data_IF_617221505287
#
_entry.id   IF_617221505287
#
_cell.length_a   1.000
_cell.length_b   1.000
_cell.length_c   1.000
_cell.angle_alpha   90.00
_cell.angle_beta   90.00
_cell.angle_gamma   90.00
#
_symmetry.space_group_name_H-M   'P 1'
#
loop_
_entity.id
_entity.type
_entity.pdbx_description
1 polymer ?
#
# COMPACT_ATOMS: atom_id res chain seq x y z
N UNK A 1 -0.55 4.37 -8.85
CA UNK A 1 -0.35 4.30 -7.56
C UNK A 1 -1.19 4.04 -6.37
N UNK A 2 -1.59 3.19 -5.55
CA UNK A 2 -2.16 2.67 -4.57
C UNK A 2 -1.91 3.11 -2.85
N UNK A 3 -2.72 4.26 -2.76
CA UNK A 3 -2.27 4.56 -1.07
C UNK A 3 -3.50 3.32 -0.42
N UNK A 4 -3.13 2.74 0.37
CA UNK A 4 -3.62 1.85 1.23
C UNK A 4 -3.15 1.89 2.73
N UNK A 5 -4.07 2.29 3.56
CA UNK A 5 -4.30 2.50 4.96
C UNK A 5 -4.92 1.28 5.62
N UNK A 6 -4.30 0.68 6.21
CA UNK A 6 -5.03 -0.68 6.75
C UNK A 6 -5.12 -0.51 8.07
N UNK A 7 -6.24 -0.97 8.86
CA UNK A 7 -6.68 -0.67 10.24
C UNK A 7 -5.43 -0.63 11.11
N UNK A 8 -4.64 -1.52 11.33
CA UNK A 8 -3.20 -1.95 11.83
C UNK A 8 -1.83 -0.85 11.30
N UNK A 9 -2.09 0.13 10.39
CA UNK A 9 -1.10 0.95 9.72
C UNK A 9 0.10 1.43 11.21
N UNK A 10 -0.86 1.33 12.47
CA UNK A 10 0.62 1.68 13.10
C UNK A 10 1.78 1.03 13.41
N UNK A 11 1.54 -0.57 13.40
CA UNK A 11 2.49 -1.35 13.51
C UNK A 11 4.14 -0.65 12.57
N UNK A 12 3.93 -0.52 11.39
CA UNK A 12 5.09 -0.24 10.51
C UNK A 12 5.84 1.17 11.25
N UNK A 13 5.11 2.00 12.52
CA UNK A 13 5.67 2.91 13.46
C UNK A 13 6.32 2.43 13.94
N UNK A 14 6.43 1.24 14.32
CA UNK A 14 6.88 0.72 15.88
C UNK A 14 8.41 0.95 15.66
N UNK A 15 8.95 0.05 14.12
CA UNK A 15 10.29 0.77 14.20
C UNK A 15 11.01 1.99 14.53
N UNK A 16 9.76 2.78 14.32
CA UNK A 16 10.65 4.00 13.83
C UNK A 16 10.24 4.72 15.23
N UNK A 17 9.48 4.64 16.61
CA UNK A 17 9.27 4.75 17.60
C UNK A 17 10.47 5.87 18.00
N UNK A 18 11.87 5.48 17.92
CA UNK A 18 12.61 6.21 18.55
C UNK A 18 13.03 7.49 17.42
N UNK A 19 12.58 7.19 16.33
CA UNK A 19 13.17 8.01 14.95
C UNK A 19 11.90 9.54 15.31
N UNK A 20 12.16 10.67 14.34
CA UNK A 20 11.57 11.72 14.11
C UNK A 20 11.23 11.52 12.91
N UNK A 21 9.74 12.23 12.62
CA UNK A 21 8.95 11.92 11.39
C UNK A 21 9.60 12.25 10.10
N UNK A 22 10.88 13.17 10.53
CA UNK A 22 11.30 12.95 8.89
C UNK A 22 12.39 12.11 8.82
N UNK A 23 13.29 11.26 9.33
CA UNK A 23 13.44 10.29 9.28
C UNK A 23 12.85 8.74 8.97
N UNK A 24 11.70 8.70 9.21
CA UNK A 24 10.52 7.58 9.41
C UNK A 24 10.27 7.86 7.33
N UNK A 25 10.06 8.87 7.18
CA UNK A 25 9.66 9.10 5.74
C UNK A 25 10.88 8.91 4.84
N UNK A 26 11.89 9.76 5.28
CA UNK A 26 13.50 9.49 4.43
C UNK A 26 13.46 7.68 4.54
N UNK A 27 13.06 7.20 5.39
CA UNK A 27 13.62 5.16 5.40
C UNK A 27 12.42 5.17 4.73
N UNK A 28 10.98 5.07 4.78
CA UNK A 28 10.15 4.57 4.14
C UNK A 28 10.00 4.90 2.31
N UNK A 29 10.70 5.97 2.04
CA UNK A 29 10.56 6.17 0.27
C UNK A 29 11.95 6.38 -0.12
N UNK A 30 13.27 6.18 0.67
CA UNK A 30 14.50 6.20 0.26
C UNK A 30 14.86 5.54 -1.90
N UNK A 31 13.77 4.92 -1.90
CA UNK A 31 14.13 4.05 -2.55
C UNK A 31 13.40 4.84 -4.33
N UNK A 32 12.58 5.78 -3.58
CA UNK A 32 11.28 5.99 -4.82
C UNK A 32 9.82 5.45 -4.80
N UNK A 33 9.83 4.59 -3.77
CA UNK A 33 8.29 3.75 -3.72
C UNK A 33 8.21 3.87 -2.41
N UNK A 34 6.86 3.93 -1.74
CA UNK A 34 6.93 3.26 -0.48
C UNK A 34 7.51 1.76 -0.03
N UNK A 35 8.15 1.32 0.67
CA UNK A 35 8.71 0.58 1.52
C UNK A 35 7.58 -0.40 2.11
N UNK A 36 7.11 0.10 2.61
CA UNK A 36 6.15 -0.35 4.22
C UNK A 36 4.96 -1.42 2.67
N UNK A 37 4.77 -0.55 1.70
CA UNK A 37 3.40 -1.24 0.62
C UNK A 37 4.56 -2.35 0.44
N UNK A 38 6.08 -2.20 -0.51
CA UNK A 38 6.30 -3.36 -1.06
C UNK A 38 6.50 -4.67 -0.19
N UNK A 39 6.87 -4.52 1.19
CA UNK A 39 6.74 -5.24 2.46
C UNK A 39 5.09 -6.30 1.76
N UNK A 40 4.15 -6.03 2.35
CA UNK A 40 2.85 -5.97 1.96
C UNK A 40 2.87 -6.35 1.60
N UNK A 41 2.74 -6.43 -0.15
CA UNK A 41 2.51 -6.70 -1.12
C UNK A 41 3.61 -8.06 -1.25
N UNK A 42 4.39 -8.18 -0.88
CA UNK A 42 4.97 -9.52 -1.03
C UNK A 42 5.36 -10.20 -0.18
N UNK A 43 4.95 -10.19 0.75
CA UNK A 43 4.74 -11.08 1.93
C UNK A 43 3.15 -11.75 2.14
N UNK A 44 3.14 -13.09 2.40
CA UNK A 44 2.10 -13.21 2.53
C UNK A 44 1.59 -12.46 4.00
N UNK A 45 0.25 -12.25 3.94
CA UNK A 45 -0.84 -11.64 5.02
C UNK A 45 -1.07 -12.88 6.05
N UNK A 46 -1.18 -14.15 5.93
CA UNK A 46 -1.91 -14.90 6.95
C UNK A 46 -1.22 -16.02 7.00
N UNK A 47 -1.34 -17.28 7.72
CA UNK A 47 -1.39 -18.20 7.56
C UNK A 47 -1.48 -19.58 6.32
N UNK A 48 -3.04 -19.22 6.24
CA UNK A 48 -3.96 -19.23 5.74
C UNK A 48 -3.07 -19.01 4.30
N UNK A 49 -2.87 -17.83 3.63
CA UNK A 49 -2.54 -17.53 2.39
C UNK A 49 -0.85 -18.92 1.99
N UNK A 50 -0.18 -18.71 3.41
CA UNK A 50 0.91 -19.32 3.33
C UNK A 50 0.62 -20.85 2.35
N UNK A 51 -0.52 -22.05 3.49
CA UNK A 51 -0.73 -23.15 3.03
C UNK A 51 -1.42 -22.84 1.53
N UNK A 52 -1.90 -21.54 0.88
CA UNK A 52 -2.48 -21.97 -0.58
C UNK A 52 -1.65 -21.47 -0.88
N UNK A 53 -0.87 -20.90 -0.80
CA UNK A 53 0.56 -20.21 -1.99
C UNK A 53 1.48 -22.24 -1.94
N UNK A 54 1.82 -22.32 -1.12
CA UNK A 54 2.17 -23.90 -0.98
C UNK A 54 1.08 -25.28 -1.89
N UNK A 55 0.26 -25.17 -1.57
CA UNK A 55 -0.96 -26.29 -2.56
C UNK A 55 -0.90 -24.93 -3.69
N UNK A 56 -0.96 -24.47 -4.33
CA UNK A 56 -0.86 -23.52 -5.59
C UNK A 56 0.23 -24.21 -6.22
N UNK A 57 1.82 -23.58 -5.72
CA UNK A 57 2.44 -24.23 -5.96
C UNK A 57 2.88 -25.75 -6.52
N UNK A 58 2.51 -26.51 -6.04
CA UNK A 58 2.20 -28.14 -6.21
C UNK A 58 1.48 -28.40 -7.41
N UNK A 59 0.57 -27.47 -7.97
CA UNK A 59 -0.33 -27.15 -9.16
C UNK A 59 0.33 -26.63 -10.28
N UNK A 60 0.77 -25.78 -10.15
CA UNK A 60 1.30 -24.74 -10.96
C UNK A 60 2.78 -24.34 -10.82
N UNK A 61 3.33 -24.50 -9.78
CA UNK A 61 4.84 -23.71 -9.62
C UNK A 61 5.73 -24.82 -10.48
N UNK A 62 6.81 -24.27 -10.76
CA UNK A 62 8.17 -24.92 -11.53
C UNK A 62 8.56 -26.27 -10.30
N UNK A 63 8.70 -27.38 -10.51
CA UNK A 63 8.74 -28.36 -9.56
C UNK A 63 8.53 -28.18 -8.52
N UNK A 64 6.94 -28.16 -8.48
CA UNK A 64 6.14 -27.83 -7.33
C UNK A 64 7.05 -26.70 -6.18
N UNK A 65 7.76 -25.78 -6.58
CA UNK A 65 8.18 -24.73 -5.64
C UNK A 65 7.07 -23.46 -5.65
N UNK A 66 7.40 -22.65 -4.31
CA UNK A 66 6.69 -21.71 -4.74
C UNK A 66 7.48 -20.61 -5.24
N UNK A 67 7.08 -19.30 -5.63
CA UNK A 67 7.73 -17.90 -6.10
C UNK A 67 8.19 -17.49 -5.07
N UNK A 68 9.60 -17.14 -5.27
CA UNK A 68 10.45 -16.67 -4.33
C UNK A 68 10.34 -15.08 -4.64
N UNK A 69 10.38 -14.50 -5.79
CA UNK A 69 10.96 -13.09 -6.08
C UNK A 69 10.30 -12.97 -7.80
N UNK A 70 10.26 -11.67 -7.80
CA UNK A 70 9.53 -11.37 -9.23
C UNK A 70 10.73 -10.22 -9.48
N UNK A 71 11.60 -10.85 -10.68
CA UNK A 71 12.87 -10.10 -10.88
C UNK A 71 12.76 -9.39 -12.32
N UNK A 72 11.68 -9.54 -13.24
CA UNK A 72 11.85 -9.16 -14.63
C UNK A 72 10.44 -9.24 -14.92
N UNK A 73 10.51 -8.25 -16.18
CA UNK A 73 8.88 -8.29 -16.28
C UNK A 73 9.51 -8.12 -18.03
N UNK A 74 8.34 -8.65 -18.70
CA UNK A 74 8.33 -8.40 -20.62
C UNK A 74 6.67 -8.52 -21.22
N UNK A 75 6.84 -7.72 -22.04
CA UNK A 75 5.23 -8.00 -23.17
C UNK A 75 5.77 -8.61 -24.16
N UNK A 76 4.43 -9.67 -24.64
CA UNK A 76 4.26 -10.52 -25.67
C UNK A 76 2.71 -10.05 -26.05
N UNK A 77 3.17 -9.61 -27.33
CA UNK A 77 2.12 -9.87 -27.85
C UNK A 77 0.94 -8.26 -27.20
N UNK A 78 -0.16 -8.69 -26.41
CA UNK A 78 -1.16 -7.96 -26.01
C UNK A 78 -0.86 -8.18 -24.19
N UNK A 79 -0.36 -9.11 -23.72
CA UNK A 79 -0.03 -9.92 -22.52
C UNK A 79 1.33 -9.56 -22.08
N UNK A 80 1.37 -9.14 -20.07
CA UNK A 80 2.15 -8.96 -19.34
C UNK A 80 2.69 -10.42 -18.72
N UNK A 81 3.58 -10.87 -19.04
CA UNK A 81 4.42 -11.79 -18.54
C UNK A 81 5.93 -11.26 -17.66
N UNK A 82 5.74 -11.83 -16.49
CA UNK A 82 7.03 -11.79 -15.21
C UNK A 82 7.77 -12.87 -15.30
N UNK A 83 9.11 -12.22 -14.68
CA UNK A 83 9.78 -13.66 -14.90
C UNK A 83 9.92 -13.62 -13.37
N UNK A 84 9.76 -14.85 -13.24
CA UNK A 84 9.44 -16.06 -11.78
C UNK A 84 10.84 -16.49 -11.35
N UNK A 85 11.20 -15.71 -9.80
CA UNK A 85 12.47 -16.56 -9.19
C UNK A 85 11.69 -17.48 -8.19
N UNK A 86 12.38 -18.58 -8.42
CA UNK A 86 11.96 -19.59 -7.48
C UNK A 86 12.18 -20.81 -6.57
N UNK A 87 11.18 -20.39 -5.14
CA UNK A 87 12.63 -20.99 -4.23
C UNK A 87 13.20 -22.52 -4.31
N UNK A 88 14.10 -22.60 -3.63
CA UNK A 88 15.28 -23.52 -3.71
C UNK A 88 15.82 -23.59 -5.24
N UNK A 89 16.18 -22.19 -5.95
CA UNK A 89 16.56 -22.85 -7.24
C UNK A 89 17.24 -21.43 -7.84
N UNK A 90 18.29 -21.25 -7.48
CA UNK A 90 18.96 -20.23 -6.97
C UNK A 90 20.12 -20.05 -8.48
N UNK A 91 19.89 -20.40 -9.29
CA UNK A 91 20.65 -20.17 -10.31
C UNK A 91 19.44 -19.57 -11.29
N UNK A 92 19.56 -18.46 -11.82
CA UNK A 92 19.23 -17.34 -12.47
C UNK A 92 18.63 -17.94 -13.66
N UNK A 93 19.51 -18.75 -14.42
CA UNK A 93 18.91 -19.57 -15.98
C UNK A 93 17.40 -20.65 -15.55
N UNK A 94 17.14 -20.83 -14.47
CA UNK A 94 16.10 -21.61 -14.08
C UNK A 94 14.84 -20.58 -13.88
N UNK A 95 15.00 -19.43 -13.91
CA UNK A 95 13.58 -18.62 -13.66
C UNK A 95 13.05 -18.36 -14.94
N UNK A 96 11.45 -18.31 -15.07
CA UNK A 96 10.18 -18.48 -16.11
C UNK A 96 9.35 -17.21 -16.17
N UNK A 97 9.39 -16.82 -17.14
CA UNK A 97 8.35 -16.14 -17.75
C UNK A 97 6.90 -16.56 -17.38
N UNK A 98 6.44 -16.15 -16.66
CA UNK A 98 4.79 -16.37 -16.26
C UNK A 98 4.00 -15.39 -16.72
N UNK A 99 2.23 -16.01 -16.95
CA UNK A 99 1.53 -14.87 -16.85
C UNK A 99 0.99 -13.96 -15.71
N UNK A 100 0.34 -13.21 -15.77
CA UNK A 100 -0.67 -12.23 -15.09
C UNK A 100 -1.46 -13.53 -14.81
N UNK A 101 -2.09 -14.15 -15.30
CA UNK A 101 -3.47 -15.06 -14.95
C UNK A 101 -2.56 -16.21 -13.87
N UNK A 102 -0.89 -17.12 -14.14
CA UNK A 102 -0.70 -17.49 -13.54
C UNK A 102 -0.11 -17.39 -12.30
N UNK A 103 -0.08 -16.41 -12.38
CA UNK A 103 0.23 -15.34 -10.90
C UNK A 103 -0.79 -14.80 -9.72
N UNK A 104 -2.19 -15.40 -10.09
CA UNK A 104 -3.34 -15.22 -9.67
C UNK A 104 -3.67 -16.44 -9.17
N UNK A 105 -2.92 -17.66 -9.80
CA UNK A 105 -3.19 -18.97 -9.53
C UNK A 105 -2.61 -19.63 -8.42
N UNK A 106 -1.19 -18.67 -8.49
CA UNK A 106 -0.39 -19.27 -7.05
C UNK A 106 -0.27 -17.87 -6.35
N UNK A 107 -1.48 -17.07 -5.66
CA UNK A 107 -1.58 -16.06 -4.86
C UNK A 107 -0.74 -14.75 -4.96
N UNK A 108 0.15 -14.96 -6.29
CA UNK A 108 1.34 -13.88 -5.84
C UNK A 108 1.17 -12.81 -6.89
N UNK A 109 0.11 -12.00 -7.36
CA UNK A 109 -0.25 -10.90 -8.08
C UNK A 109 0.31 -9.39 -7.17
N UNK A 110 0.46 -9.67 -6.01
CA UNK A 110 1.12 -8.44 -5.10
C UNK A 110 2.45 -8.40 -5.53
N UNK A 111 3.40 -9.37 -5.80
CA UNK A 111 4.95 -9.32 -6.34
C UNK A 111 4.92 -8.72 -7.33
N UNK A 112 4.20 -9.16 -8.23
CA UNK A 112 4.31 -8.32 -9.86
C UNK A 112 4.36 -7.12 -9.63
N UNK A 113 2.85 -6.60 -8.96
CA UNK A 113 2.96 -5.31 -8.52
C UNK A 113 3.69 -4.61 -7.69
N UNK A 114 4.74 -5.17 -6.99
CA UNK A 114 5.43 -4.72 -6.02
C UNK A 114 6.91 -4.13 -7.19
N UNK A 115 7.25 -5.44 -8.03
CA UNK A 115 8.32 -5.07 -9.00
C UNK A 115 7.83 -3.93 -10.31
N UNK A 116 6.65 -4.02 -10.85
CA UNK A 116 6.19 -2.73 -11.68
C UNK A 116 6.49 -1.51 -10.92
N UNK A 117 6.06 -1.29 -9.29
CA UNK A 117 6.64 0.27 -8.58
C UNK A 117 7.82 0.24 -8.40
N UNK A 118 8.41 -0.93 -7.98
CA UNK A 118 10.21 -0.87 -8.06
C UNK A 118 10.34 0.09 -9.43
N UNK A 119 10.02 -0.64 -10.78
CA UNK A 119 10.67 -0.06 -12.07
C UNK A 119 10.06 0.82 -12.73
N UNK A 120 9.06 1.34 -12.12
CA UNK A 120 8.44 2.62 -12.23
C UNK A 120 9.00 3.76 -11.45
N UNK A 121 9.45 3.59 -10.15
CA UNK A 121 10.09 4.47 -9.42
C UNK A 121 11.61 4.66 -9.95
N UNK A 122 12.54 3.73 -10.39
CA UNK A 122 13.38 3.68 -11.00
C UNK A 122 13.92 4.22 -12.79
N UNK A 123 12.70 4.64 -13.26
CA UNK A 123 12.36 5.10 -14.68
C UNK A 123 12.04 6.66 -14.24
N UNK A 124 11.10 6.80 -13.53
CA UNK A 124 10.79 7.92 -12.79
C UNK A 124 12.29 9.21 -12.65
N UNK A 125 12.82 8.75 -12.14
CA UNK A 125 14.80 9.40 -11.67
C UNK A 125 14.02 10.25 -11.07
N UNK A 126 14.12 12.07 -11.65
CA UNK A 126 14.19 13.04 -11.63
C UNK A 126 12.94 13.64 -11.18
N UNK A 127 12.13 12.67 -11.69
CA UNK A 127 10.52 13.06 -11.03
C UNK A 127 10.26 12.71 -10.05
N UNK A 128 10.97 12.06 -9.39
CA UNK A 128 10.62 11.54 -7.79
C UNK A 128 10.87 12.84 -6.61
N UNK A 129 9.62 12.39 -6.08
CA UNK A 129 9.62 13.61 -5.04
C UNK A 129 10.33 13.93 -3.94
N UNK A 130 11.09 15.19 -4.12
CA UNK A 130 12.65 14.93 -3.16
C UNK A 130 11.96 14.92 -1.64
N UNK A 131 13.13 13.86 -1.26
CA UNK A 131 13.21 13.72 0.44
C UNK A 131 13.95 14.62 1.24
N UNK A 132 13.31 16.29 1.15
CA UNK A 132 14.34 17.39 1.64
C UNK A 132 13.24 17.48 2.92
N UNK A 133 14.23 18.41 3.79
CA UNK A 133 13.17 18.53 4.74
C UNK A 133 12.20 19.50 4.68
N UNK A 134 12.90 20.61 3.87
CA UNK A 134 11.53 21.62 3.65
C UNK A 134 9.86 20.98 2.64
N UNK A 135 10.33 19.72 1.79
CA UNK A 135 9.54 19.23 1.55
C UNK A 135 8.71 17.77 2.41
N UNK A 136 9.51 17.33 2.95
CA UNK A 136 8.64 16.71 4.19
C UNK A 136 7.60 17.55 4.90
N UNK A 137 8.47 18.48 5.77
CA UNK A 137 7.72 19.59 6.67
C UNK A 137 6.68 20.26 5.90
N UNK A 138 6.76 20.74 4.69
CA UNK A 138 5.30 21.12 4.18
C UNK A 138 4.04 20.25 3.60
N UNK A 139 4.58 18.82 3.54
CA UNK A 139 3.68 17.81 3.28
C UNK A 139 2.63 17.70 4.60
N UNK A 140 3.44 17.66 5.94
CA UNK A 140 3.03 17.31 7.44
C UNK A 140 2.45 18.42 7.68
N UNK A 141 2.73 19.94 7.16
CA UNK A 141 1.79 20.64 7.94
C UNK A 141 0.34 20.47 7.48
N UNK A 142 0.07 20.31 5.96
CA UNK A 142 -1.36 19.89 5.68
C UNK A 142 -2.27 18.84 6.42
N UNK A 143 -1.47 18.06 7.13
CA UNK A 143 -1.97 17.03 7.95
C UNK A 143 -1.40 17.28 9.66
N UNK A 144 -1.30 19.09 9.98
CA UNK A 144 -1.58 19.51 11.30
C UNK A 144 -0.37 18.48 11.85
N UNK A 145 1.09 18.46 11.56
CA UNK A 145 2.11 17.89 12.09
C UNK A 145 3.13 19.38 11.96
N UNK A 146 3.55 20.40 12.87
CA UNK A 146 4.77 21.29 12.59
C UNK A 146 5.64 21.38 12.25
N UNK A 147 6.77 21.99 11.80
CA UNK A 147 8.36 21.64 11.67
C UNK A 147 9.39 21.00 12.75
N UNK A 148 8.53 22.02 13.97
CA UNK A 148 9.31 20.90 15.38
C UNK A 148 8.63 19.66 15.67
N UNK A 149 7.41 19.00 15.30
CA UNK A 149 7.11 17.74 15.49
C UNK A 149 7.73 16.92 14.30
N UNK A 150 7.97 17.50 13.75
CA UNK A 150 8.19 16.79 12.18
C UNK A 150 10.38 16.08 12.30
N UNK A 151 10.64 17.50 12.94
CA UNK A 151 12.08 17.18 12.83
C UNK A 151 12.92 16.74 13.87
N UNK A 152 12.07 17.18 14.98
CA UNK A 152 13.23 17.53 16.05
C UNK A 152 12.51 16.41 17.14
N UNK A 153 11.30 16.04 17.09
CA UNK A 153 10.44 15.22 18.01
C UNK A 153 10.25 13.87 17.73
N UNK A 154 10.87 13.07 18.89
CA UNK A 154 10.47 11.69 18.53
C UNK A 154 8.87 10.90 18.28
N UNK A 155 8.78 9.91 17.01
CA UNK A 155 7.19 10.05 17.00
C UNK A 155 6.59 8.93 18.55
N UNK A 156 7.37 8.51 19.41
CA UNK A 156 7.44 7.44 20.62
C UNK A 156 6.41 8.75 21.32
N UNK A 157 6.79 9.91 21.03
CA UNK A 157 5.73 10.80 22.61
C UNK A 157 4.74 11.81 21.83
N UNK A 158 4.34 11.09 20.55
CA UNK A 158 3.41 11.68 19.50
C UNK A 158 2.04 11.16 20.38
N UNK A 159 1.24 11.83 20.45
CA UNK A 159 -0.45 11.19 21.08
C UNK A 159 -1.44 10.15 20.18
N UNK A 160 -1.91 9.19 20.03
CA UNK A 160 -2.38 8.43 19.28
C UNK A 160 -2.97 9.07 18.01
N UNK A 161 -3.35 10.21 18.01
CA UNK A 161 -3.83 11.49 16.75
C UNK A 161 -2.77 11.79 15.88
N UNK A 162 -2.09 12.14 16.62
CA UNK A 162 -0.42 12.67 16.08
C UNK A 162 0.54 11.35 15.18
N UNK A 163 0.21 10.73 15.62
CA UNK A 163 0.58 9.36 15.05
C UNK A 163 -0.10 8.44 14.00
N UNK A 164 -1.74 8.98 14.19
CA UNK A 164 -2.47 8.74 13.22
C UNK A 164 -2.52 9.37 11.68
N UNK A 165 -2.30 10.80 11.77
CA UNK A 165 -1.83 11.83 11.13
C UNK A 165 -0.59 12.28 10.43
N UNK A 166 0.43 11.11 11.04
CA UNK A 166 1.66 10.98 10.50
C UNK A 166 1.85 9.90 9.66
N UNK A 167 0.52 8.59 9.80
CA UNK A 167 0.45 7.75 9.47
C UNK A 167 -0.17 7.94 7.88
N UNK A 168 -1.11 8.32 7.81
CA UNK A 168 -2.13 9.24 7.10
C UNK A 168 -1.34 10.12 6.00
N UNK A 169 -0.27 10.98 6.63
CA UNK A 169 0.82 12.06 6.06
C UNK A 169 1.21 10.80 4.80
N UNK A 170 2.08 9.73 5.47
CA UNK A 170 2.73 9.03 4.97
C UNK A 170 2.42 8.34 3.74
N UNK A 171 1.23 7.82 4.07
CA UNK A 171 0.22 6.96 2.65
C UNK A 171 -0.32 7.87 1.64
N UNK A 172 -0.23 9.45 1.73
CA UNK A 172 -0.51 10.33 0.79
C UNK A 172 0.65 10.70 0.16
N UNK A 173 2.09 10.35 1.00
CA UNK A 173 3.83 11.00 0.44
C UNK A 173 3.63 10.60 -1.39
N UNK A 174 3.46 9.33 -2.06
CA UNK A 174 3.36 9.08 -3.20
C UNK A 174 2.18 9.53 -3.92
N UNK A 175 1.26 10.62 -3.74
CA UNK A 175 0.57 11.46 -4.30
C UNK A 175 -0.14 9.84 -5.39
N UNK A 176 -1.13 8.98 -4.42
CA UNK A 176 -1.77 7.90 -5.09
C UNK A 176 -2.84 8.55 -5.90
N UNK A 177 -3.26 7.82 -7.21
CA UNK A 177 -4.53 7.77 -7.92
C UNK A 177 -5.68 6.89 -7.08
N UNK A 178 -5.14 6.37 -6.57
CA UNK A 178 -6.49 5.22 -5.73
C UNK A 178 -6.15 5.44 -4.43
N UNK A 179 -7.14 5.50 -3.68
CA UNK A 179 -6.87 5.75 -1.57
C UNK A 179 -7.91 4.60 -1.03
N UNK A 180 -7.14 3.55 -0.37
CA UNK A 180 -7.86 2.42 -0.18
C UNK A 180 -7.47 2.76 1.52
N UNK A 181 -8.77 2.85 2.30
CA UNK A 181 -9.41 2.61 4.09
C UNK A 181 -10.48 1.67 4.14
N UNK A 182 -8.93 1.19 5.34
CA UNK A 182 -10.01 -0.01 5.73
C UNK A 182 -10.00 0.28 7.13
N UNK A 183 -11.08 0.46 7.42
CA UNK A 183 -11.92 0.98 8.95
C UNK A 183 -11.34 2.02 9.55
N UNK A 184 -11.53 2.93 8.84
CA UNK A 184 -11.14 4.65 8.95
C UNK A 184 -11.08 4.73 10.50
N UNK A 185 -12.47 5.07 10.79
CA UNK A 185 -12.88 5.47 12.23
C UNK A 185 -12.75 4.95 13.35
N UNK A 186 -11.82 3.39 13.10
CA UNK A 186 -11.37 2.77 14.32
C UNK A 186 -10.10 3.97 15.10
N UNK A 187 -9.52 4.32 14.54
CA UNK A 187 -7.87 4.84 14.86
C UNK A 187 -7.80 6.30 14.31
N UNK A 188 -8.32 6.92 13.25
CA UNK A 188 -8.28 8.09 13.21
C UNK A 188 -9.45 8.81 14.26
N UNK A 189 -8.57 10.13 14.86
CA UNK A 189 -9.60 11.06 15.68
C UNK A 189 -10.53 11.75 14.88
N UNK A 190 -12.13 12.40 15.53
CA UNK A 190 -12.87 12.92 15.08
C UNK A 190 -12.62 14.32 14.18
N UNK A 191 -11.43 14.60 14.74
CA UNK A 191 -11.50 15.77 13.85
C UNK A 191 -10.51 15.62 12.45
N UNK A 192 -9.55 14.86 12.76
CA UNK A 192 -8.91 14.44 11.51
C UNK A 192 -9.58 13.45 10.47
N UNK A 193 -10.70 12.71 10.65
CA UNK A 193 -11.52 11.93 9.70
C UNK A 193 -12.49 12.86 9.07
N UNK A 194 -13.00 13.93 9.98
CA UNK A 194 -13.75 15.02 8.94
C UNK A 194 -13.29 15.90 7.78
N UNK A 195 -11.55 16.55 8.57
CA UNK A 195 -10.83 16.55 7.43
C UNK A 195 -10.22 15.80 6.24
N UNK A 196 -10.15 14.33 6.70
CA UNK A 196 -10.29 13.42 5.68
C UNK A 196 -11.22 13.17 4.95
N UNK A 197 -12.59 12.84 5.50
CA UNK A 197 -13.62 13.54 4.26
C UNK A 197 -13.97 14.16 3.30
N UNK A 198 -13.72 15.86 4.14
CA UNK A 198 -13.63 16.58 3.03
C UNK A 198 -12.64 16.85 2.15
N UNK A 199 -10.82 16.16 2.32
CA UNK A 199 -10.13 16.00 1.58
C UNK A 199 -10.40 14.94 0.24
N UNK A 200 -10.76 13.77 0.66
CA UNK A 200 -11.24 12.84 0.09
C UNK A 200 -12.52 13.89 -1.35
N UNK A 201 -13.65 14.14 -0.90
CA UNK A 201 -14.46 14.61 -1.87
C UNK A 201 -14.16 15.61 -3.11
N UNK A 202 -12.49 15.78 -2.39
CA UNK A 202 -12.24 16.99 -3.35
C UNK A 202 -11.03 15.85 -4.39
N UNK A 203 -11.07 14.99 -3.92
CA UNK A 203 -9.73 14.20 -4.09
C UNK A 203 -10.09 13.20 -5.63
N UNK A 204 -9.23 13.70 -6.92
CA UNK A 204 -9.67 13.29 -8.52
C UNK A 204 -9.36 12.09 -8.49
N UNK A 205 -8.97 11.42 -7.05
CA UNK A 205 -8.96 9.98 -7.55
C UNK A 205 -9.70 8.85 -7.55
N UNK A 206 -9.54 7.72 -7.29
CA UNK A 206 -10.96 6.63 -6.81
C UNK A 206 -10.61 6.91 -5.22
N UNK A 207 -11.82 6.45 -4.64
CA UNK A 207 -11.86 6.30 -3.45
C UNK A 207 -12.34 4.59 -3.05
N UNK A 208 -11.86 3.83 -2.43
CA UNK A 208 -12.54 2.85 -1.80
C UNK A 208 -12.22 2.73 -0.11
N UNK A 209 -13.78 2.76 0.40
CA UNK A 209 -14.01 2.48 2.30
C UNK A 209 -14.68 1.56 2.34
N UNK A 210 -13.86 0.52 3.23
CA UNK A 210 -14.47 -0.57 4.43
C UNK A 210 -14.14 0.37 5.60
N UNK A 211 -15.75 0.45 5.99
CA UNK A 211 -16.59 0.62 7.27
C UNK A 211 -17.54 0.79 7.47
N UNK A 212 -17.58 0.15 8.58
CA UNK A 212 -19.13 -0.19 9.54
C UNK A 212 -20.10 1.21 9.82
N UNK A 213 -18.86 2.68 9.57
CA UNK A 213 -19.80 3.74 9.69
C UNK A 213 -20.53 4.47 8.73
N UNK A 214 -21.40 4.02 8.82
CA UNK A 214 -22.41 4.38 7.87
C UNK A 214 -22.07 6.35 7.41
N UNK A 215 -22.23 7.13 8.61
CA UNK A 215 -22.41 8.81 8.27
C UNK A 215 -21.04 8.90 7.45
N UNK A 216 -19.47 7.83 8.12
CA UNK A 216 -18.65 8.44 7.11
C UNK A 216 -18.27 7.83 5.73
N UNK A 217 -19.12 6.63 5.36
CA UNK A 217 -18.96 6.51 3.89
C UNK A 217 -20.91 6.92 3.38
N UNK A 218 -21.35 7.72 3.66
CA UNK A 218 -22.46 8.67 3.23
C UNK A 218 -21.51 9.69 2.88
N UNK A 219 -20.84 10.30 3.62
CA UNK A 219 -19.71 11.45 3.55
C UNK A 219 -19.37 11.38 2.66
N UNK A 220 -18.03 10.61 2.06
CA UNK A 220 -17.10 10.03 1.17
C UNK A 220 -17.37 9.13 0.02
N UNK A 221 -18.25 8.46 0.06
CA UNK A 221 -18.78 7.13 -0.90
C UNK A 221 -19.80 7.69 -1.94
N UNK A 222 -19.90 7.35 -3.25
CA UNK A 222 -21.07 7.67 -4.23
C UNK A 222 -21.89 6.35 -4.56
N UNK A 223 -20.86 5.69 -4.51
CA UNK A 223 -21.18 3.82 -4.62
C UNK A 223 -20.82 2.98 -3.13
N UNK A 224 -22.37 1.93 -2.66
CA UNK A 224 -22.11 0.81 -1.52
C UNK A 224 -22.05 -0.57 -2.31
N UNK A 225 -21.05 -1.11 -1.94
CA UNK A 225 -20.80 -2.65 -2.30
C UNK A 225 -20.84 -3.56 -1.33
N UNK A 226 -21.80 -4.49 -1.01
CA UNK A 226 -22.36 -5.30 -0.32
C UNK A 226 -21.48 -6.74 -0.29
N UNK A 227 -20.76 -7.31 0.50
CA UNK A 227 -20.41 -8.37 0.39
C UNK A 227 -20.67 -9.29 1.36
N UNK A 228 -21.39 -10.72 1.04
CA UNK A 228 -22.26 -11.37 2.15
C UNK A 228 -22.35 -12.73 1.14
N UNK A 229 -22.82 -13.95 1.63
CA UNK A 229 -23.45 -14.98 0.70
C UNK A 229 -22.36 -15.41 -0.62
N UNK A 230 -21.42 -15.33 -0.69
CA UNK A 230 -20.70 -15.50 -1.24
C UNK A 230 -20.78 -14.13 -2.73
N UNK A 231 -21.20 -13.41 -3.09
CA UNK A 231 -22.31 -12.63 -3.42
C UNK A 231 -21.18 -11.01 -3.25
N UNK A 232 -21.62 -10.18 -4.52
CA UNK A 232 -21.16 -8.90 -4.19
C UNK A 232 -22.81 -8.17 -5.00
N UNK A 233 -23.25 -6.96 -4.02
CA UNK A 233 -24.07 -6.74 -4.59
C UNK A 233 -24.22 -5.27 -4.72
N UNK A 234 -24.11 -4.58 -5.73
CA UNK A 234 -23.67 -2.72 -5.95
C UNK A 234 -25.10 -2.02 -5.98
N UNK A 235 -24.46 -1.43 -4.76
CA UNK A 235 -25.93 -0.02 -4.61
C UNK A 235 -25.22 1.09 -5.26
N UNK A 236 -25.83 1.97 -6.22
CA UNK A 236 -25.69 3.34 -6.61
C UNK A 236 -26.45 4.44 -5.77
N UNK A 237 -26.00 5.10 -5.48
CA UNK A 237 -26.62 6.80 -4.11
C UNK A 237 -26.89 7.21 -5.63
N UNK A 238 -28.54 7.47 -6.00
CA UNK A 238 -28.97 8.47 -6.19
C UNK A 238 -28.19 9.73 -6.43
N UNK A 239 -27.63 10.51 -7.16
CA UNK A 239 -27.25 11.87 -7.28
C UNK A 239 -28.49 13.11 -6.84
#
# INVERSE_FOLDING_TARGET
RLAYIAQQHMFHLSEFLSSTPYIYVQKRFKNGYDEALQERLTKPASEEEVKFRKEAAKRWGKYAKCVKNIVGRKIQGNEMFYEVEWEELDDPKQNTFEPVSKLKKLGVVGMAKAYDERAAAQTAGIDQRPLSSKEIVKHFEQFGLDEDMVMNRNIEGFSAGQKSKLTLGAAFWVKPHIVALDEPTNYIDMETLDALAKALNRFKGAVVVISHSKPFVDAVCNELWHVGDMKVEKEVKGK
#
